data_IF_725864088714
#
_entry.id   IF_725864088714
#
_cell.length_a   1.000
_cell.length_b   1.000
_cell.length_c   1.000
_cell.angle_alpha   90.00
_cell.angle_beta   90.00
_cell.angle_gamma   90.00
#
_symmetry.space_group_name_H-M   'P 1'
#
loop_
_entity.id
_entity.type
_entity.pdbx_description
1 polymer ?
#
# COMPACT_ATOMS: atom_id res chain seq x y z
N UNK A 1 40.67 -61.05 29.69
CA UNK A 1 40.22 -59.84 28.86
C UNK A 1 38.62 -59.30 29.73
N UNK A 2 39.13 -58.71 30.19
CA UNK A 2 38.75 -57.23 30.27
C UNK A 2 37.41 -56.85 30.02
N UNK A 3 36.06 -56.20 30.12
CA UNK A 3 36.39 -54.96 30.41
C UNK A 3 34.71 -55.07 31.00
N UNK A 4 34.82 -53.68 32.41
CA UNK A 4 34.17 -52.57 32.68
C UNK A 4 32.73 -52.89 32.89
N UNK A 5 31.93 -52.97 34.34
CA UNK A 5 31.08 -52.27 34.76
C UNK A 5 30.78 -51.11 34.60
N UNK A 6 29.77 -50.50 34.14
CA UNK A 6 29.40 -48.93 33.98
C UNK A 6 28.81 -48.52 35.15
N UNK A 7 28.97 -48.01 36.13
CA UNK A 7 28.46 -47.51 37.46
C UNK A 7 27.96 -45.89 36.62
N UNK A 8 26.23 -46.30 36.59
CA UNK A 8 25.78 -45.26 35.63
C UNK A 8 25.89 -44.38 38.05
N UNK A 9 26.70 -43.06 37.77
CA UNK A 9 26.39 -42.27 38.75
C UNK A 9 25.23 -40.87 38.61
N UNK A 10 24.73 -41.35 39.25
CA UNK A 10 22.90 -40.32 38.98
C UNK A 10 23.59 -39.01 39.63
N UNK A 11 24.49 -38.19 38.85
CA UNK A 11 24.65 -36.86 39.48
C UNK A 11 22.97 -36.21 39.23
N UNK A 12 22.30 -36.02 40.32
CA UNK A 12 21.75 -35.42 40.81
C UNK A 12 21.90 -33.61 40.88
N UNK A 13 21.53 -32.97 39.58
CA UNK A 13 21.84 -31.80 39.46
C UNK A 13 20.44 -30.80 40.34
N UNK A 14 21.03 -30.61 41.73
CA UNK A 14 20.38 -29.79 42.59
C UNK A 14 21.11 -28.49 41.92
N UNK A 15 21.05 -27.53 41.13
CA UNK A 15 21.31 -26.21 40.34
C UNK A 15 20.17 -25.75 39.87
N UNK A 16 19.79 -24.76 40.25
CA UNK A 16 18.81 -23.72 39.44
C UNK A 16 17.97 -23.16 40.23
N UNK A 17 18.00 -22.62 41.55
CA UNK A 17 16.49 -21.64 42.55
C UNK A 17 17.37 -20.61 42.53
N UNK A 18 18.00 -19.67 41.53
CA UNK A 18 18.63 -18.46 41.25
C UNK A 18 18.13 -17.69 39.79
N UNK A 19 17.17 -17.88 39.24
CA UNK A 19 16.99 -17.23 38.88
C UNK A 19 14.83 -16.74 38.03
N UNK A 20 14.62 -17.07 39.72
CA UNK A 20 13.22 -16.65 39.65
C UNK A 20 12.60 -15.11 40.15
N UNK A 21 13.89 -14.61 39.88
CA UNK A 21 13.37 -13.22 40.80
C UNK A 21 13.18 -11.72 39.73
N UNK A 22 13.29 -12.04 38.25
CA UNK A 22 13.52 -10.70 37.48
C UNK A 22 12.02 -10.24 37.11
N UNK A 23 10.99 -10.85 36.95
CA UNK A 23 9.51 -11.39 36.70
C UNK A 23 8.42 -11.56 36.95
N UNK A 24 8.24 -10.47 38.05
CA UNK A 24 7.02 -10.68 39.07
C UNK A 24 6.56 -9.27 38.29
N UNK A 25 5.43 -9.62 38.11
CA UNK A 25 4.42 -8.26 37.84
C UNK A 25 4.19 -7.50 39.70
N UNK A 26 4.04 -6.12 39.36
CA UNK A 26 3.76 -5.14 41.03
C UNK A 26 2.42 -5.55 41.04
N UNK A 27 1.78 -6.48 41.62
CA UNK A 27 0.49 -6.71 42.26
C UNK A 27 -0.01 -5.56 42.96
N UNK A 28 0.09 -5.52 43.85
CA UNK A 28 -0.12 -3.82 44.16
C UNK A 28 -0.53 -2.73 43.42
N UNK A 29 0.51 -2.68 43.08
CA UNK A 29 0.48 -1.37 42.00
C UNK A 29 -0.51 -1.51 41.12
N UNK A 30 -0.70 -2.35 40.42
CA UNK A 30 -1.57 -2.77 39.37
C UNK A 30 -2.95 -2.80 39.92
N UNK A 31 -3.29 -3.37 41.15
CA UNK A 31 -4.17 -3.32 41.80
C UNK A 31 -5.14 -2.35 41.94
N UNK A 32 -4.27 -1.00 42.73
CA UNK A 32 -4.19 0.59 42.49
C UNK A 32 -4.71 1.62 41.61
N UNK A 33 -3.76 0.97 40.21
CA UNK A 33 -4.36 1.52 39.29
C UNK A 33 -5.97 0.59 38.37
N UNK A 34 -5.83 -0.52 38.54
CA UNK A 34 -7.39 -0.84 38.25
C UNK A 34 -8.17 -0.25 38.79
N UNK A 35 -8.14 0.10 40.56
CA UNK A 35 -9.22 1.21 40.65
C UNK A 35 -9.28 2.47 40.22
N UNK A 36 -8.07 3.24 40.09
CA UNK A 36 -8.10 4.10 39.28
C UNK A 36 -9.06 4.32 38.00
N UNK A 37 -8.41 3.14 37.32
CA UNK A 37 -9.01 3.24 35.72
C UNK A 37 -10.66 2.82 35.92
N UNK A 38 -11.17 2.24 37.00
CA UNK A 38 -12.91 2.16 37.48
C UNK A 38 -13.68 3.75 37.00
N UNK A 39 -12.80 4.98 36.93
CA UNK A 39 -13.29 5.84 36.98
C UNK A 39 -12.36 6.85 35.97
N UNK A 40 -12.30 6.21 34.52
CA UNK A 40 -11.90 6.75 33.03
C UNK A 40 -12.82 7.70 33.05
N UNK A 41 -14.36 6.85 32.36
CA UNK A 41 -15.52 7.09 32.26
C UNK A 41 -16.51 7.56 33.45
N UNK A 42 -17.16 8.41 33.00
CA UNK A 42 -18.65 8.52 34.17
C UNK A 42 -19.55 7.16 33.56
N UNK A 43 -20.30 6.93 35.15
CA UNK A 43 -21.38 6.39 34.90
C UNK A 43 -22.26 6.51 34.13
N UNK A 44 -23.90 6.17 33.17
CA UNK A 44 -24.60 6.59 32.57
C UNK A 44 -25.34 7.65 32.86
N UNK A 45 -25.78 7.89 34.30
CA UNK A 45 -26.85 8.60 34.91
C UNK A 45 -25.74 10.29 35.73
N UNK A 46 -24.22 9.85 35.82
CA UNK A 46 -23.53 11.13 36.21
C UNK A 46 -22.73 11.82 34.91
N UNK A 47 -23.07 13.14 35.76
CA UNK A 47 -22.59 14.65 34.51
C UNK A 47 -21.49 15.49 35.35
N UNK A 48 -20.91 14.64 36.62
CA UNK A 48 -19.47 15.85 37.17
C UNK A 48 -18.27 14.68 36.86
N UNK A 49 -17.81 15.59 35.72
CA UNK A 49 -16.10 15.00 35.33
C UNK A 49 -15.16 15.61 36.28
N UNK A 50 -15.51 16.06 37.60
CA UNK A 50 -14.43 16.41 38.25
C UNK A 50 -13.88 15.36 38.97
N UNK A 51 -14.29 14.21 39.33
CA UNK A 51 -14.30 12.80 39.66
C UNK A 51 -13.62 11.47 38.33
N UNK A 52 -13.55 12.21 37.41
CA UNK A 52 -12.59 11.35 36.19
C UNK A 52 -11.22 10.99 36.80
N UNK A 53 -11.02 10.04 36.22
CA UNK A 53 -9.33 9.69 35.96
C UNK A 53 -8.83 9.51 35.22
N UNK A 54 -7.44 10.48 34.92
CA UNK A 54 -6.96 11.11 33.59
C UNK A 54 -5.70 10.01 33.89
N UNK A 55 -5.55 9.02 32.82
CA UNK A 55 -4.35 8.29 32.40
C UNK A 55 -3.21 8.59 32.69
N UNK A 56 -2.53 8.23 33.09
CA UNK A 56 -0.75 8.80 33.40
C UNK A 56 0.26 7.55 32.42
N UNK A 57 1.07 8.39 32.48
CA UNK A 57 2.43 7.32 31.84
C UNK A 57 2.49 6.15 32.82
N UNK A 58 2.44 5.92 33.90
CA UNK A 58 2.53 5.01 34.83
C UNK A 58 1.08 3.70 34.39
N UNK A 59 0.10 4.20 34.16
CA UNK A 59 -0.94 3.52 33.85
C UNK A 59 -0.65 2.65 32.19
N UNK A 60 0.29 3.54 31.01
CA UNK A 60 0.20 3.01 30.02
C UNK A 60 1.69 2.09 29.74
N UNK A 61 2.54 2.21 31.10
CA UNK A 61 3.71 1.51 31.43
C UNK A 61 3.37 0.57 32.44
N UNK A 62 2.32 0.19 32.79
CA UNK A 62 1.91 -0.82 33.89
C UNK A 62 1.12 -1.92 32.82
N UNK A 63 0.58 -0.95 31.96
CA UNK A 63 -0.48 -2.03 30.55
C UNK A 63 0.60 -2.65 29.75
N UNK A 64 1.98 -2.22 29.48
CA UNK A 64 2.85 -2.33 28.84
C UNK A 64 3.56 -3.63 29.23
N UNK A 65 3.67 -3.69 30.65
CA UNK A 65 4.46 -5.06 31.29
C UNK A 65 3.84 -5.83 30.85
N UNK A 66 2.07 -5.94 31.54
CA UNK A 66 1.32 -6.97 31.68
C UNK A 66 0.80 -7.47 30.01
N UNK A 67 0.94 -6.81 28.91
CA UNK A 67 1.49 -7.24 27.46
C UNK A 67 2.03 -7.70 27.44
N UNK A 68 3.59 -7.50 27.59
CA UNK A 68 4.55 -7.97 27.27
C UNK A 68 4.54 -9.66 27.87
N UNK A 69 4.00 -10.03 29.17
CA UNK A 69 4.16 -11.19 29.88
C UNK A 69 2.81 -12.01 29.07
N UNK A 70 1.90 -11.43 29.25
CA UNK A 70 0.57 -12.36 27.94
C UNK A 70 1.54 -13.11 26.41
N UNK A 71 2.01 -11.66 25.91
CA UNK A 71 2.59 -12.15 24.59
C UNK A 71 3.99 -13.29 24.68
N UNK A 72 4.43 -13.30 25.61
CA UNK A 72 5.21 -14.08 25.86
C UNK A 72 4.61 -15.63 26.07
N UNK A 73 3.67 -15.31 26.53
CA UNK A 73 2.85 -16.59 27.39
C UNK A 73 1.98 -17.59 26.02
N UNK A 74 1.85 -16.88 24.96
CA UNK A 74 1.15 -16.99 23.59
C UNK A 74 2.66 -16.89 22.39
N UNK A 75 3.65 -17.21 23.08
CA UNK A 75 4.89 -17.56 21.86
C UNK A 75 5.28 -16.66 21.46
N UNK A 76 5.33 -15.02 21.49
CA UNK A 76 6.07 -14.33 21.22
C UNK A 76 7.23 -14.34 21.58
N UNK A 77 8.21 -13.95 20.68
CA UNK A 77 9.82 -13.19 21.30
C UNK A 77 9.47 -12.34 21.17
N UNK A 78 10.57 -11.58 22.17
CA UNK A 78 10.50 -10.17 22.46
C UNK A 78 12.27 -9.93 21.54
N UNK A 79 11.42 -9.09 20.27
CA UNK A 79 13.13 -8.60 19.93
C UNK A 79 14.00 -7.94 20.31
N UNK A 80 15.33 -8.25 20.11
CA UNK A 80 16.45 -6.93 20.53
C UNK A 80 15.78 -5.58 20.55
N UNK A 81 16.56 -4.57 21.34
CA UNK A 81 16.49 -3.40 21.01
C UNK A 81 16.52 -2.75 19.93
N UNK A 82 17.47 -3.29 19.01
CA UNK A 82 18.12 -3.23 17.81
C UNK A 82 17.41 -3.44 16.56
N UNK A 83 16.79 -5.07 16.66
CA UNK A 83 15.62 -5.22 15.79
C UNK A 83 14.03 -4.78 15.84
N UNK A 84 14.20 -4.41 17.13
CA UNK A 84 13.07 -3.50 17.56
C UNK A 84 12.74 -2.20 16.69
N UNK A 85 13.82 -1.37 17.13
CA UNK A 85 14.13 0.03 16.21
C UNK A 85 14.26 -0.35 14.95
N UNK A 86 14.88 -1.47 14.29
CA UNK A 86 14.81 -1.71 12.90
C UNK A 86 13.49 -1.40 12.20
N UNK A 87 12.79 -2.55 12.73
CA UNK A 87 11.67 -3.08 12.06
C UNK A 87 10.24 -1.58 12.56
N UNK A 88 10.20 -1.14 13.38
CA UNK A 88 9.35 0.09 13.42
C UNK A 88 9.67 0.96 12.29
N UNK A 89 11.27 1.39 12.42
CA UNK A 89 11.87 2.60 10.75
C UNK A 89 11.06 1.44 9.61
N UNK A 90 11.58 0.44 9.26
CA UNK A 90 10.97 -0.43 8.44
C UNK A 90 9.50 -0.27 8.11
N UNK A 91 8.48 -1.18 8.68
CA UNK A 91 6.82 -1.19 8.87
C UNK A 91 5.99 0.41 9.27
N UNK A 92 6.67 1.11 9.72
CA UNK A 92 5.99 2.55 10.40
C UNK A 92 6.29 3.91 9.51
N UNK A 93 7.63 3.64 8.70
CA UNK A 93 8.53 4.59 8.38
C UNK A 93 8.70 5.82 9.87
N UNK A 94 8.94 4.83 10.68
CA UNK A 94 9.02 5.52 12.31
C UNK A 94 10.19 5.84 12.89
N UNK A 95 10.83 7.34 12.74
CA UNK A 95 12.00 7.60 13.67
C UNK A 95 11.98 7.86 15.06
N UNK A 96 12.23 7.30 16.30
CA UNK A 96 12.29 7.39 17.38
C UNK A 96 12.95 8.78 17.77
N UNK A 97 12.44 9.79 19.19
CA UNK A 97 12.97 10.87 18.62
C UNK A 97 12.43 12.05 18.02
N UNK A 98 11.85 11.34 16.83
CA UNK A 98 11.77 12.95 15.99
C UNK A 98 10.90 13.54 16.66
N UNK A 99 11.72 14.91 17.12
CA UNK A 99 11.01 16.41 17.52
C UNK A 99 10.37 17.07 16.21
N UNK A 100 10.46 16.72 14.97
CA UNK A 100 9.81 17.65 14.16
C UNK A 100 8.43 16.83 13.50
N UNK A 101 7.95 15.90 13.92
CA UNK A 101 6.56 15.23 13.61
C UNK A 101 5.88 15.23 14.77
N UNK A 102 4.52 16.02 14.58
CA UNK A 102 3.83 16.73 15.57
C UNK A 102 2.46 15.59 15.92
N UNK A 103 2.66 14.78 15.17
CA UNK A 103 2.03 13.23 15.39
C UNK A 103 2.58 12.10 16.22
N UNK A 104 3.63 12.72 17.05
CA UNK A 104 4.68 11.26 17.83
C UNK A 104 4.54 12.57 19.44
N UNK A 105 3.92 11.91 20.25
CA UNK A 105 4.07 12.39 22.17
C UNK A 105 5.31 11.44 22.50
N UNK A 106 6.12 11.46 22.86
CA UNK A 106 7.20 11.16 23.55
C UNK A 106 7.15 10.88 24.97
N UNK A 107 7.74 9.73 25.59
CA UNK A 107 7.66 9.53 26.90
C UNK A 107 8.83 8.79 27.43
N UNK A 108 9.08 8.32 28.31
CA UNK A 108 10.56 7.92 29.19
C UNK A 108 10.71 6.81 28.22
N UNK A 109 9.70 5.67 28.09
CA UNK A 109 9.50 4.24 28.24
C UNK A 109 8.59 3.64 26.90
N UNK A 110 8.77 4.68 26.36
CA UNK A 110 7.36 4.59 24.47
C UNK A 110 6.91 5.47 24.17
N UNK A 111 6.68 6.20 22.82
CA UNK A 111 6.75 6.88 22.24
C UNK A 111 5.58 6.51 21.16
N UNK A 112 3.95 7.48 21.68
CA UNK A 112 2.65 7.46 20.86
C UNK A 112 2.98 8.11 19.64
N UNK A 113 2.51 7.55 18.09
CA UNK A 113 1.90 7.62 17.12
C UNK A 113 -0.01 8.06 17.00
N UNK A 114 0.13 9.60 17.04
CA UNK A 114 -1.40 9.61 17.43
C UNK A 114 -1.79 9.61 15.72
N UNK A 115 -2.70 8.59 15.23
CA UNK A 115 -3.59 8.64 14.01
C UNK A 115 -4.34 9.59 13.99
N UNK A 116 -4.61 10.48 12.91
CA UNK A 116 -5.10 11.79 13.13
C UNK A 116 -6.74 10.72 12.52
N UNK A 117 -8.09 11.12 13.60
CA UNK A 117 -8.78 10.72 12.83
C UNK A 117 -9.57 11.76 11.09
N UNK A 118 -10.51 11.79 10.48
CA UNK A 118 -10.81 12.13 9.36
C UNK A 118 -11.36 13.67 9.32
N UNK A 119 -11.82 14.32 10.56
CA UNK A 119 -12.11 15.59 11.37
C UNK A 119 -11.13 16.80 11.05
N UNK A 120 -11.32 17.85 10.75
CA UNK A 120 -10.27 18.95 10.79
C UNK A 120 -10.57 19.49 12.34
N UNK A 121 -11.27 19.27 12.83
CA UNK A 121 -11.49 19.55 14.98
C UNK A 121 -10.81 18.72 15.58
N UNK A 122 -10.46 17.11 14.93
CA UNK A 122 -9.49 16.30 15.61
C UNK A 122 -8.25 16.55 15.49
N UNK A 123 -7.69 17.41 14.19
CA UNK A 123 -6.53 17.81 14.48
C UNK A 123 -6.12 18.65 15.19
N UNK A 124 -6.58 19.54 15.80
CA UNK A 124 -6.28 20.93 16.16
C UNK A 124 -6.11 20.36 17.77
N UNK A 125 -7.08 19.13 18.37
CA UNK A 125 -7.16 18.72 19.57
C UNK A 125 -6.51 16.99 19.61
N UNK A 126 -5.76 16.41 18.33
CA UNK A 126 -5.51 15.06 18.52
C UNK A 126 -3.99 15.06 19.30
N UNK A 127 -3.12 16.21 20.60
CA UNK A 127 -3.01 15.99 21.40
C UNK A 127 -3.45 15.35 22.17
N UNK A 128 -4.49 15.96 23.16
CA UNK A 128 -5.19 15.60 24.20
C UNK A 128 -6.19 14.16 23.34
N UNK A 129 -5.91 13.39 22.59
CA UNK A 129 -6.49 12.09 22.34
C UNK A 129 -5.80 11.04 22.59
N UNK A 130 -4.20 11.41 23.32
CA UNK A 130 -3.56 10.55 23.46
C UNK A 130 -3.28 9.01 24.11
N UNK A 131 -4.51 8.95 25.14
CA UNK A 131 -4.94 8.45 25.86
C UNK A 131 -6.71 8.46 25.87
N UNK A 132 -7.22 8.53 24.97
CA UNK A 132 -8.87 8.81 24.94
C UNK A 132 -8.82 6.93 23.67
N UNK A 133 -9.11 6.23 24.47
CA UNK A 133 -9.14 4.84 24.07
C UNK A 133 -10.48 4.48 23.20
N UNK A 134 -11.03 5.89 22.35
CA UNK A 134 -11.73 5.85 21.65
C UNK A 134 -11.06 5.55 20.54
N UNK A 135 -9.55 6.07 20.49
CA UNK A 135 -8.72 6.53 18.84
C UNK A 135 -7.72 5.10 18.71
N UNK A 136 -7.86 5.32 17.65
CA UNK A 136 -7.09 3.73 17.28
C UNK A 136 -5.10 4.39 17.29
N UNK A 137 -4.85 4.93 18.45
CA UNK A 137 -3.42 5.14 18.66
C UNK A 137 -2.28 3.91 18.81
N UNK A 138 -1.12 4.47 18.26
CA UNK A 138 -0.46 3.37 18.28
C UNK A 138 0.92 3.88 19.50
N UNK A 139 0.81 3.01 20.34
CA UNK A 139 1.87 2.89 20.94
C UNK A 139 3.44 2.01 21.05
N UNK A 140 4.22 2.66 21.04
CA UNK A 140 5.75 2.06 20.12
C UNK A 140 6.38 1.74 21.79
N UNK A 141 6.07 0.74 22.38
CA UNK A 141 6.55 0.24 23.83
C UNK A 141 7.79 0.22 23.73
N UNK A 142 8.68 0.79 23.35
CA UNK A 142 10.34 0.36 23.37
C UNK A 142 10.87 -0.52 24.56
N UNK A 143 10.51 0.19 25.49
CA UNK A 143 11.02 -0.80 27.09
C UNK A 143 10.83 -2.08 26.91
N UNK A 144 9.12 -2.49 26.31
CA UNK A 144 8.75 -4.24 25.87
C UNK A 144 8.93 -4.50 24.91
N UNK A 145 9.79 -3.71 24.24
CA UNK A 145 9.32 -4.60 22.62
C UNK A 145 8.68 -5.04 22.26
N UNK A 146 7.28 -3.86 22.03
CA UNK A 146 6.49 -4.52 21.25
C UNK A 146 5.38 -3.14 20.79
N UNK A 147 4.45 -3.87 20.34
CA UNK A 147 3.48 -2.50 19.99
C UNK A 147 1.90 -2.52 20.34
N UNK A 148 1.01 -1.53 20.99
CA UNK A 148 -0.41 -1.71 21.09
C UNK A 148 -0.91 -0.65 20.87
N UNK A 149 -2.51 -1.08 21.29
CA UNK A 149 -3.29 0.10 20.97
C UNK A 149 -3.27 0.69 22.69
N UNK A 150 -4.11 1.56 22.86
CA UNK A 150 -4.23 2.17 24.77
C UNK A 150 -4.56 1.07 25.72
N UNK A 151 -3.27 0.47 26.44
CA UNK A 151 -3.15 -0.82 26.93
C UNK A 151 -3.83 -0.84 28.73
N UNK A 152 -5.41 -0.73 28.35
CA UNK A 152 -6.08 -0.81 30.03
C UNK A 152 -5.97 -1.80 30.96
N UNK A 153 -5.44 -1.86 31.93
CA UNK A 153 -5.35 -2.55 32.38
C UNK A 153 -6.86 -3.85 32.67
N UNK A 154 -7.86 -2.99 32.93
CA UNK A 154 -8.81 -3.89 33.35
C UNK A 154 -9.75 -4.87 32.10
N UNK A 155 -9.03 -4.47 30.87
CA UNK A 155 -8.95 -5.34 29.47
C UNK A 155 -8.42 -6.64 29.62
N UNK A 156 -6.92 -6.36 30.11
CA UNK A 156 -5.98 -7.22 29.95
C UNK A 156 -5.76 -8.49 31.12
N UNK A 157 -5.60 -7.72 32.19
CA UNK A 157 -5.46 -8.77 33.62
C UNK A 157 -6.72 -8.76 34.26
N UNK A 158 -6.79 -10.33 34.85
CA UNK A 158 -8.08 -10.27 36.01
C UNK A 158 -6.94 -10.85 37.81
N UNK A 159 -7.04 -9.86 37.92
CA UNK A 159 -6.80 -10.40 39.83
C UNK A 159 -7.49 -10.67 40.54
N UNK A 160 -7.24 -11.80 41.21
CA UNK A 160 -8.26 -12.99 42.18
C UNK A 160 -7.79 -12.05 43.87
N UNK A 161 -8.49 -12.27 44.60
CA UNK A 161 -8.40 -11.92 45.81
C UNK A 161 -7.38 -12.55 47.25
N UNK A 162 -6.34 -13.39 46.40
CA UNK A 162 -5.42 -14.29 47.16
C UNK A 162 -4.39 -13.65 46.22
N UNK A 163 -4.56 -12.78 45.43
CA UNK A 163 -3.33 -11.79 44.34
C UNK A 163 -3.15 -12.75 43.11
N UNK A 164 -3.49 -14.16 43.05
CA UNK A 164 -2.76 -14.31 41.61
C UNK A 164 -3.66 -14.06 40.76
N UNK A 165 -3.54 -13.97 39.46
CA UNK A 165 -3.81 -13.02 38.05
C UNK A 165 -4.12 -14.02 37.20
N UNK A 166 -5.15 -13.65 36.12
CA UNK A 166 -4.69 -14.12 34.54
C UNK A 166 -4.62 -13.25 33.75
N UNK A 167 -3.69 -13.32 33.22
CA UNK A 167 -3.68 -12.02 31.91
C UNK A 167 -4.10 -12.63 30.29
N UNK A 168 -5.03 -11.73 30.25
CA UNK A 168 -6.15 -12.30 29.03
C UNK A 168 -5.96 -11.34 27.91
N UNK A 169 -5.07 -11.40 26.91
CA UNK A 169 -4.72 -10.40 26.01
C UNK A 169 -5.74 -10.53 24.87
N UNK A 170 -5.91 -10.08 23.69
CA UNK A 170 -6.87 -10.00 23.05
C UNK A 170 -6.09 -10.76 22.02
N UNK A 171 -6.84 -11.20 21.16
CA UNK A 171 -5.98 -12.06 19.48
C UNK A 171 -5.57 -11.14 18.45
N UNK A 172 -6.26 -9.95 18.10
CA UNK A 172 -5.59 -8.49 17.78
C UNK A 172 -3.88 -7.97 18.10
N UNK A 173 -3.88 -7.90 19.57
CA UNK A 173 -2.77 -7.90 20.04
C UNK A 173 -1.47 -8.68 19.75
N UNK A 174 -2.06 -10.15 19.89
CA UNK A 174 -0.99 -11.10 19.30
C UNK A 174 -0.61 -11.50 18.53
N UNK A 175 -1.69 -10.82 17.49
CA UNK A 175 -1.39 -11.20 16.02
C UNK A 175 -1.14 -10.35 15.44
N UNK A 176 -0.97 -9.21 15.66
CA UNK A 176 0.14 -7.83 15.04
C UNK A 176 1.31 -7.91 15.70
N UNK A 177 1.66 -8.30 17.10
CA UNK A 177 3.10 -8.13 17.33
C UNK A 177 3.84 -9.05 16.57
N UNK A 178 3.03 -10.87 17.13
CA UNK A 178 3.98 -11.74 16.11
C UNK A 178 4.25 -11.88 14.09
N UNK A 179 3.12 -11.03 13.78
CA UNK A 179 3.07 -10.82 12.41
C UNK A 179 4.59 -9.80 12.11
N UNK A 180 4.55 -8.93 12.81
CA UNK A 180 5.41 -7.87 12.58
C UNK A 180 6.68 -8.06 13.01
N UNK A 181 6.90 -8.64 14.18
CA UNK A 181 8.14 -8.79 15.00
C UNK A 181 9.04 -10.42 14.69
N UNK A 182 7.81 -11.38 14.72
CA UNK A 182 8.33 -12.68 14.90
C UNK A 182 7.85 -13.64 12.73
N UNK A 183 7.65 -12.30 12.22
CA UNK A 183 7.60 -12.89 10.49
C UNK A 183 6.26 -14.25 10.67
N UNK A 184 5.28 -14.06 11.65
CA UNK A 184 4.44 -15.21 11.69
C UNK A 184 3.23 -14.70 10.68
N UNK A 185 3.34 -15.73 9.46
CA UNK A 185 2.54 -15.95 8.11
C UNK A 185 1.16 -16.11 9.10
N UNK A 186 1.00 -17.32 9.57
CA UNK A 186 -0.89 -17.63 10.65
C UNK A 186 -1.27 -16.41 11.24
N UNK A 187 -0.50 -15.21 11.68
CA UNK A 187 -0.86 -14.03 12.48
C UNK A 187 -1.46 -13.39 11.19
N UNK A 188 -0.34 -13.16 10.21
CA UNK A 188 -0.95 -12.30 9.01
C UNK A 188 -2.41 -12.84 8.53
N UNK A 189 -2.60 -14.59 7.92
CA UNK A 189 -3.61 -14.88 7.51
C UNK A 189 -4.79 -14.49 8.92
N UNK A 190 -4.86 -14.37 10.00
CA UNK A 190 -5.74 -14.13 10.83
C UNK A 190 -5.89 -12.63 10.88
N UNK A 191 -4.99 -11.54 10.70
CA UNK A 191 -5.67 -10.19 10.72
C UNK A 191 -5.95 -10.10 9.43
N UNK A 192 -5.75 -10.17 8.03
CA UNK A 192 -6.27 -10.80 7.12
C UNK A 192 -8.05 -10.86 6.80
N UNK A 193 -8.57 -11.39 8.21
CA UNK A 193 -9.94 -11.51 8.02
C UNK A 193 -11.01 -10.86 9.04
N UNK A 194 -9.67 -10.67 10.30
CA UNK A 194 -10.34 -9.76 11.30
C UNK A 194 -10.06 -8.56 11.86
N UNK A 195 -8.44 -8.27 11.07
CA UNK A 195 -8.22 -7.13 11.81
C UNK A 195 -7.08 -6.24 10.83
N UNK A 196 -8.25 -6.22 9.29
CA UNK A 196 -7.77 -5.28 8.13
C UNK A 196 -7.47 -3.97 8.30
N UNK A 197 -8.41 -3.74 9.48
CA UNK A 197 -8.15 -1.87 9.36
C UNK A 197 -6.71 -1.52 10.11
N UNK A 198 -5.97 -2.17 10.46
CA UNK A 198 -4.65 -2.40 10.91
C UNK A 198 -3.92 -2.42 9.50
N UNK A 199 -4.11 -3.88 8.84
CA UNK A 199 -3.34 -3.44 7.73
C UNK A 199 -3.57 -2.93 6.83
N UNK A 200 -4.46 -2.55 6.56
CA UNK A 200 -4.97 -0.70 5.70
C UNK A 200 -3.91 0.33 6.11
N UNK A 201 -3.93 0.18 7.34
CA UNK A 201 -3.21 1.26 8.35
C UNK A 201 -1.88 1.06 7.81
N UNK A 202 -0.89 0.12 7.86
CA UNK A 202 0.05 -0.36 7.37
C UNK A 202 0.41 0.05 5.93
N UNK A 203 -0.65 -0.12 5.36
CA UNK A 203 0.04 0.13 3.35
C UNK A 203 -0.47 1.83 3.59
N UNK A 204 -1.32 2.30 3.67
CA UNK A 204 -2.25 3.38 3.76
C UNK A 204 -1.31 4.72 4.26
N UNK A 205 -1.46 4.62 5.37
CA UNK A 205 -0.86 5.45 6.48
C UNK A 205 0.80 5.45 6.51
N UNK A 206 1.83 4.31 6.63
CA UNK A 206 3.03 4.40 6.81
C UNK A 206 3.76 3.70 5.53
N UNK A 207 3.19 3.23 4.89
CA UNK A 207 3.43 2.88 3.76
C UNK A 207 4.06 1.59 3.03
N UNK A 208 3.79 0.77 4.44
CA UNK A 208 4.55 -0.70 4.16
C UNK A 208 3.69 -1.67 3.25
N UNK A 209 4.68 -1.67 2.19
CA UNK A 209 4.61 -2.62 1.15
C UNK A 209 5.62 -3.50 0.79
N UNK A 210 6.49 -4.16 1.39
CA UNK A 210 7.73 -5.05 1.57
C UNK A 210 6.55 -6.83 1.80
N UNK A 211 5.41 -6.61 1.89
CA UNK A 211 5.16 -8.27 2.07
C UNK A 211 3.53 -7.74 1.41
N UNK A 212 4.08 -8.79 0.04
CA UNK A 212 3.08 -8.85 -1.35
C UNK A 212 1.99 -8.91 -1.06
N UNK A 213 1.61 -10.03 -0.20
CA UNK A 213 0.58 -11.10 0.37
C UNK A 213 -0.57 -9.91 0.82
N UNK A 214 -0.16 -9.35 1.91
CA UNK A 214 -0.71 -8.05 2.12
C UNK A 214 -1.25 -6.97 1.32
N UNK A 215 -0.67 -6.48 0.56
CA UNK A 215 -0.81 -5.89 -0.59
C UNK A 215 -1.50 -5.91 -1.61
N UNK A 216 -1.55 -7.23 -1.87
CA UNK A 216 -2.54 -7.94 -2.90
C UNK A 216 -3.97 -7.63 -2.03
N UNK A 217 -3.75 -8.15 -0.85
CA UNK A 217 -5.77 -8.38 -0.71
C UNK A 217 -5.71 -7.32 -0.50
N UNK A 218 -5.27 -6.37 0.65
CA UNK A 218 -5.89 -5.12 0.33
C UNK A 218 -5.99 -4.02 -0.90
N UNK A 219 -5.64 -4.27 -1.53
CA UNK A 219 -5.90 -4.10 -2.90
C UNK A 219 -7.41 -4.41 -3.74
N UNK A 220 -7.44 -5.90 -3.65
CA UNK A 220 -9.04 -6.32 -4.00
C UNK A 220 -10.37 -5.96 -4.11
N UNK A 221 -9.78 -4.64 -2.41
CA UNK A 221 -10.99 -3.88 -1.60
C UNK A 221 -11.08 -3.01 -1.62
N UNK A 222 -9.57 -2.18 -2.14
CA UNK A 222 -9.75 -0.65 -2.42
C UNK A 222 -10.26 -0.18 -3.26
N UNK A 223 -11.06 1.21 -2.74
CA UNK A 223 -11.57 2.02 -4.18
C UNK A 223 -10.60 3.06 -4.51
N UNK A 224 -10.40 2.34 -5.93
CA UNK A 224 -9.22 3.21 -6.73
C UNK A 224 -10.17 4.18 -7.21
N UNK A 225 -11.16 4.19 -7.54
CA UNK A 225 -11.90 5.99 -7.83
C UNK A 225 -12.38 6.70 -7.08
N UNK A 226 -12.10 6.70 -5.45
CA UNK A 226 -11.31 7.65 -4.94
C UNK A 226 -10.43 8.68 -4.76
N UNK A 227 -10.34 9.67 -5.46
CA UNK A 227 -9.13 10.73 -5.65
C UNK A 227 -8.46 10.39 -3.91
N UNK A 228 -8.88 11.07 -3.41
CA UNK A 228 -8.26 11.55 -2.02
C UNK A 228 -7.51 9.95 -1.42
N UNK A 229 -8.51 8.65 -1.82
CA UNK A 229 -7.54 7.56 -1.12
C UNK A 229 -6.43 6.98 -1.98
N UNK A 230 -6.74 7.16 -3.47
CA UNK A 230 -5.73 6.81 -4.08
C UNK A 230 -4.28 7.54 -4.26
N UNK A 231 -4.64 9.23 -3.78
CA UNK A 231 -3.62 9.93 -3.26
C UNK A 231 -2.61 9.71 -1.97
N UNK A 232 -3.69 9.05 -0.94
CA UNK A 232 -3.33 9.14 0.17
C UNK A 232 -2.28 7.58 0.14
N UNK A 233 -2.72 6.68 -0.69
CA UNK A 233 -2.09 5.31 -1.06
C UNK A 233 -0.45 5.53 -1.25
N UNK A 234 -0.70 6.55 -2.94
CA UNK A 234 0.61 7.16 -3.71
C UNK A 234 1.70 8.26 -3.02
N UNK A 235 0.88 8.68 -1.88
CA UNK A 235 2.01 9.32 -1.05
C UNK A 235 2.19 9.55 0.10
N UNK A 236 3.52 9.43 0.94
CA UNK A 236 3.84 9.68 1.87
C UNK A 236 3.72 10.80 2.11
N UNK A 237 3.23 11.64 3.69
CA UNK A 237 3.27 12.72 3.93
C UNK A 237 4.31 13.08 4.87
N UNK A 238 4.95 13.57 4.79
CA UNK A 238 6.55 13.48 5.55
C UNK A 238 6.34 15.54 6.31
N UNK A 239 5.75 15.04 7.78
CA UNK A 239 5.83 15.89 8.49
C UNK A 239 7.17 17.07 8.52
N UNK A 240 8.43 16.76 8.48
CA UNK A 240 9.46 17.65 8.52
C UNK A 240 9.23 18.83 7.94
N UNK A 241 9.33 18.31 6.64
CA UNK A 241 8.97 19.30 5.26
C UNK A 241 7.51 19.90 4.84
N UNK A 242 6.94 19.14 5.72
CA UNK A 242 5.41 19.15 5.21
C UNK A 242 5.01 19.12 3.74
N UNK A 243 5.49 17.94 3.35
CA UNK A 243 5.73 17.78 1.92
C UNK A 243 5.36 16.35 1.57
N UNK A 244 4.22 15.93 0.51
CA UNK A 244 4.37 14.71 0.17
C UNK A 244 5.43 14.31 -0.82
N UNK A 245 5.42 12.82 -0.72
CA UNK A 245 6.72 12.20 -1.05
C UNK A 245 6.00 11.08 -2.01
N UNK A 246 6.16 10.69 -3.13
CA UNK A 246 5.74 9.96 -4.16
C UNK A 246 6.30 7.91 -3.16
N UNK A 247 5.32 7.21 -3.24
CA UNK A 247 6.31 5.90 -3.23
C UNK A 247 6.18 5.02 -4.38
N UNK A 248 7.11 4.89 -5.12
CA UNK A 248 7.39 4.64 -6.68
C UNK A 248 7.09 2.83 -6.13
N UNK A 249 7.36 2.28 -4.84
CA UNK A 249 7.24 0.95 -4.69
C UNK A 249 5.61 0.56 -4.85
N UNK A 250 4.69 1.31 -4.36
CA UNK A 250 3.30 1.59 -4.09
C UNK A 250 2.68 1.56 -5.83
N UNK A 251 3.70 2.60 -6.61
CA UNK A 251 3.17 2.11 -7.91
C UNK A 251 3.58 1.04 -8.64
N UNK A 252 4.40 0.31 -8.62
CA UNK A 252 4.80 -0.79 -8.67
C UNK A 252 3.85 -1.91 -8.46
N UNK A 253 3.87 -1.84 -7.60
CA UNK A 253 2.63 -3.07 -6.71
C UNK A 253 1.17 -2.95 -7.55
N UNK A 254 0.85 -1.62 -7.79
CA UNK A 254 -0.02 -1.10 -8.63
C UNK A 254 -0.40 -2.38 -9.92
N UNK A 255 0.83 -1.51 -10.89
CA UNK A 255 1.22 -2.15 -12.21
C UNK A 255 0.87 -3.92 -12.04
N UNK A 256 1.95 -4.03 -10.98
CA UNK A 256 1.93 -6.12 -10.96
C UNK A 256 0.85 -6.41 -10.74
N UNK A 257 0.13 -5.92 -9.27
CA UNK A 257 -0.52 -7.02 -8.62
C UNK A 257 -2.35 -6.60 -9.12
N UNK A 258 -2.42 -5.57 -9.57
CA UNK A 258 -4.08 -5.16 -9.87
C UNK A 258 -3.79 -5.40 -11.67
N UNK A 259 -2.92 -4.91 -12.48
CA UNK A 259 -3.19 -5.30 -13.76
C UNK A 259 -2.19 -6.34 -14.66
N UNK A 260 -1.34 -6.78 -13.47
CA UNK A 260 -0.81 -7.96 -14.12
C UNK A 260 0.50 -7.81 -15.26
N UNK A 261 1.14 -5.99 -15.32
CA UNK A 261 1.82 -5.87 -16.05
C UNK A 261 2.00 -4.44 -16.19
N UNK A 262 2.58 -3.36 -17.03
CA UNK A 262 2.61 -2.17 -17.37
C UNK A 262 1.47 -1.42 -17.74
N UNK A 263 0.95 -1.12 -17.88
CA UNK A 263 -0.57 -0.35 -18.23
C UNK A 263 -0.35 1.43 -18.50
N UNK A 264 -0.88 1.48 -20.19
CA UNK A 264 -1.11 2.32 -20.59
C UNK A 264 -1.58 3.28 -19.73
N UNK A 265 -2.41 3.32 -19.41
CA UNK A 265 -3.24 4.38 -18.02
C UNK A 265 -3.81 3.34 -17.14
N UNK A 266 -3.46 3.45 -15.82
CA UNK A 266 -4.21 3.15 -15.28
C UNK A 266 -5.91 2.88 -15.48
N UNK A 267 -6.64 4.13 -16.06
CA UNK A 267 -7.84 4.33 -16.48
C UNK A 267 -8.60 3.59 -16.98
N UNK A 268 -8.01 2.67 -18.40
CA UNK A 268 -8.43 1.82 -19.00
C UNK A 268 -8.36 0.12 -18.98
N UNK A 269 -8.36 -0.20 -17.38
CA UNK A 269 -8.11 -1.24 -16.95
C UNK A 269 -8.98 -1.80 -16.25
N UNK A 270 -9.80 -2.32 -16.19
CA UNK A 270 -10.96 -3.29 -15.61
C UNK A 270 -12.41 -2.37 -14.94
N UNK A 271 -13.60 -2.99 -15.94
CA UNK A 271 -14.85 -2.32 -15.74
C UNK A 271 -14.89 -1.18 -14.37
N UNK A 272 -15.05 -0.26 -14.60
CA UNK A 272 -14.96 1.19 -13.69
C UNK A 272 -14.27 1.62 -13.99
N UNK A 273 -14.05 3.28 -14.32
CA UNK A 273 -13.84 4.21 -13.52
C UNK A 273 -12.62 4.45 -12.76
N UNK A 274 -11.60 3.97 -12.74
CA UNK A 274 -10.58 3.65 -11.94
C UNK A 274 -9.55 4.70 -12.43
N UNK A 275 -8.79 5.13 -11.25
CA UNK A 275 -7.60 6.47 -11.74
C UNK A 275 -7.93 7.67 -11.73
N UNK A 276 -7.12 8.81 -11.22
CA UNK A 276 -6.83 10.12 -11.30
C UNK A 276 -5.50 9.19 -12.50
N UNK A 277 -5.44 9.86 -14.06
CA UNK A 277 -4.61 9.31 -15.14
C UNK A 277 -3.55 9.81 -14.41
N UNK A 278 -2.20 9.01 -14.94
CA UNK A 278 -1.08 9.28 -14.49
C UNK A 278 -0.93 11.01 -15.06
N UNK A 279 -1.00 11.69 -15.76
CA UNK A 279 -1.35 13.07 -16.44
C UNK A 279 -2.17 13.84 -15.56
N UNK A 280 -3.15 13.33 -15.22
CA UNK A 280 -4.02 14.16 -13.89
C UNK A 280 -3.29 13.87 -12.24
N UNK A 281 -2.31 12.98 -11.59
CA UNK A 281 -1.26 13.14 -10.94
C UNK A 281 -0.32 14.21 -10.85
N UNK A 282 0.44 14.22 -12.68
CA UNK A 282 1.13 15.22 -12.81
C UNK A 282 0.65 16.88 -12.57
N UNK A 283 -0.35 16.65 -12.89
CA UNK A 283 -1.40 17.94 -13.43
C UNK A 283 -1.51 18.53 -11.74
N UNK A 284 -1.98 17.59 -10.80
CA UNK A 284 -1.96 17.70 -9.58
C UNK A 284 -0.47 18.35 -8.80
N UNK A 285 0.44 17.84 -9.12
CA UNK A 285 2.13 18.38 -8.93
C UNK A 285 2.57 19.33 -9.09
N UNK A 286 2.27 19.74 -10.18
CA UNK A 286 2.30 20.94 -11.01
C UNK A 286 1.16 22.25 -10.61
N UNK A 287 0.25 21.67 -10.32
CA UNK A 287 -0.55 23.12 -9.64
C UNK A 287 -0.56 23.52 -8.27
N UNK A 288 0.44 22.53 -7.26
CA UNK A 288 0.81 22.31 -6.25
C UNK A 288 2.49 22.27 -5.71
N UNK A 289 3.22 22.59 -6.73
CA UNK A 289 4.64 22.02 -6.31
C UNK A 289 5.27 22.21 -5.38
N UNK A 290 4.79 23.39 -4.44
CA UNK A 290 5.42 22.92 -2.74
C UNK A 290 4.70 22.45 -2.09
N UNK A 291 3.79 21.92 -2.21
CA UNK A 291 2.94 20.55 -1.33
C UNK A 291 4.05 19.04 -1.61
N UNK A 292 4.84 19.00 -2.64
CA UNK A 292 5.53 18.10 -2.78
C UNK A 292 7.07 17.90 -2.81
N UNK A 293 8.01 16.90 -2.11
CA UNK A 293 9.17 16.47 -2.29
C UNK A 293 9.72 16.27 -3.71
N UNK A 294 10.57 16.98 -4.12
CA UNK A 294 11.38 17.28 -5.78
C UNK A 294 10.06 16.81 -6.46
N UNK A 295 9.23 18.04 -6.81
CA UNK A 295 8.26 18.03 -7.86
C UNK A 295 8.52 17.82 -8.92
N UNK A 296 9.84 18.42 -9.57
CA UNK A 296 10.40 18.36 -10.72
C UNK A 296 10.78 16.71 -11.18
N UNK A 297 11.48 15.93 -10.23
CA UNK A 297 12.11 15.14 -10.50
C UNK A 297 10.70 13.90 -10.08
N UNK A 298 9.87 14.02 -9.27
CA UNK A 298 8.46 13.28 -9.30
C UNK A 298 7.70 13.05 -10.93
N UNK A 299 7.84 14.42 -11.48
CA UNK A 299 7.24 15.08 -12.43
C UNK A 299 7.64 13.72 -13.74
N UNK A 300 9.26 13.69 -13.79
CA UNK A 300 9.92 13.50 -14.84
C UNK A 300 9.95 11.69 -14.67
N UNK A 301 10.09 11.09 -13.27
CA UNK A 301 9.84 9.81 -13.34
C UNK A 301 7.96 9.22 -13.35
N UNK A 302 7.30 10.12 -13.21
CA UNK A 302 6.14 9.89 -14.23
C UNK A 302 6.23 9.98 -15.89
N UNK A 303 6.60 11.02 -16.05
CA UNK A 303 6.66 11.06 -17.77
C UNK A 303 7.65 9.52 -18.21
N UNK A 304 8.29 9.20 -17.52
CA UNK A 304 9.06 8.06 -17.94
C UNK A 304 8.47 6.82 -17.80
N UNK A 305 7.40 6.49 -16.56
CA UNK A 305 6.58 5.63 -16.62
C UNK A 305 5.33 5.74 -17.99
N UNK A 306 5.05 6.81 -18.17
CA UNK A 306 3.84 7.27 -19.33
C UNK A 306 4.48 6.59 -20.64
N UNK A 307 6.16 7.02 -20.84
CA UNK A 307 6.32 6.84 -21.93
C UNK A 307 6.85 5.45 -21.89
N UNK A 308 6.77 4.42 -21.33
CA UNK A 308 7.45 3.35 -21.27
C UNK A 308 5.68 2.28 -21.80
N UNK A 309 4.46 2.86 -21.89
CA UNK A 309 3.42 2.56 -21.96
C UNK A 309 3.06 3.12 -23.21
N UNK A 310 3.77 3.68 -24.25
CA UNK A 310 3.83 4.49 -25.29
C UNK A 310 2.68 5.82 -25.43
N UNK A 311 2.04 6.50 -24.59
CA UNK A 311 1.92 7.67 -24.06
C UNK A 311 3.09 8.51 -24.46
N UNK A 312 2.86 9.48 -26.08
CA UNK A 312 3.27 10.53 -26.24
C UNK A 312 3.37 11.79 -25.83
N UNK A 313 1.50 12.06 -26.59
CA UNK A 313 1.07 13.17 -27.32
C UNK A 313 1.05 13.88 -26.03
N UNK A 314 0.32 13.69 -24.55
CA UNK A 314 0.45 14.30 -23.21
C UNK A 314 1.99 14.64 -23.34
N UNK A 315 3.01 14.10 -23.31
CA UNK A 315 4.32 14.21 -22.59
C UNK A 315 4.91 15.59 -24.04
N UNK A 316 4.59 15.32 -25.21
CA UNK A 316 4.92 16.25 -25.82
C UNK A 316 4.43 17.90 -25.79
N UNK A 317 3.06 17.95 -25.39
CA UNK A 317 2.47 18.69 -25.16
C UNK A 317 2.93 19.66 -24.06
N UNK A 318 3.12 18.79 -22.93
CA UNK A 318 3.87 19.50 -21.67
C UNK A 318 5.38 19.88 -22.06
N UNK A 319 5.79 19.38 -22.41
CA UNK A 319 7.44 19.47 -23.17
C UNK A 319 7.56 21.15 -24.04
N UNK A 320 6.32 20.92 -24.64
CA UNK A 320 6.47 22.30 -25.79
C UNK A 320 6.10 23.32 -24.94
N UNK A 321 5.10 23.54 -23.78
CA UNK A 321 5.10 24.10 -23.24
C UNK A 321 5.68 24.58 -21.99
N UNK A 322 6.87 24.02 -22.07
CA UNK A 322 7.93 23.91 -20.81
C UNK A 322 9.51 23.69 -21.43
N UNK A 323 9.47 24.60 -22.05
CA UNK A 323 10.99 24.06 -22.74
C UNK A 323 12.42 24.31 -21.41
N UNK A 324 12.06 25.30 -20.40
CA UNK A 324 13.05 25.56 -19.36
C UNK A 324 13.29 23.85 -19.10
N UNK A 325 12.16 23.73 -18.22
CA UNK A 325 11.84 22.07 -18.00
C UNK A 325 12.72 21.13 -19.06
N UNK A 326 13.11 21.02 -20.00
CA UNK A 326 13.84 20.40 -21.16
C UNK A 326 15.25 20.44 -20.47
N UNK A 327 15.49 21.79 -20.55
CA UNK A 327 17.53 21.91 -20.05
C UNK A 327 16.99 21.46 -18.42
N UNK A 328 16.30 21.77 -18.03
CA UNK A 328 16.37 21.12 -16.42
C UNK A 328 16.68 19.44 -16.73
N UNK A 329 16.01 18.70 -17.24
CA UNK A 329 16.02 17.45 -17.00
C UNK A 329 17.68 17.14 -17.88
N UNK A 330 17.85 17.90 -19.29
CA UNK A 330 19.62 17.08 -19.69
C UNK A 330 20.11 17.50 -18.69
N UNK A 331 20.30 18.80 -17.65
CA UNK A 331 21.27 18.78 -16.67
C UNK A 331 21.41 18.06 -15.58
N UNK A 332 20.12 17.54 -15.61
CA UNK A 332 19.98 16.29 -14.33
C UNK A 332 20.42 14.59 -14.70
N UNK A 333 20.56 14.82 -16.06
CA UNK A 333 21.06 13.21 -16.90
C UNK A 333 19.68 12.75 -16.49
N UNK A 334 18.40 13.63 -16.80
CA UNK A 334 17.05 13.13 -16.79
C UNK A 334 16.50 11.34 -15.35
N UNK A 335 17.42 11.99 -14.57
CA UNK A 335 17.68 11.64 -13.29
C UNK A 335 17.86 9.67 -13.30
N UNK A 336 18.63 9.27 -14.65
CA UNK A 336 18.56 8.53 -15.30
C UNK A 336 17.66 7.28 -15.31
N UNK A 337 16.21 8.37 -16.23
CA UNK A 337 15.37 7.55 -16.77
C UNK A 337 15.46 7.36 -17.99
N UNK A 338 16.26 6.18 -18.63
CA UNK A 338 15.96 5.91 -19.91
C UNK A 338 14.90 6.55 -21.01
N UNK A 339 13.99 5.69 -20.52
CA UNK A 339 12.72 6.09 -21.98
C UNK A 339 12.29 7.19 -21.78
N UNK A 340 12.44 8.43 -20.86
CA UNK A 340 12.70 10.15 -20.76
C UNK A 340 14.00 10.22 -21.41
N UNK A 341 14.54 9.99 -21.48
CA UNK A 341 16.37 10.47 -22.18
C UNK A 341 16.45 10.25 -23.30
N UNK A 342 15.74 9.17 -24.27
CA UNK A 342 15.56 8.31 -25.17
C UNK A 342 14.63 9.10 -25.89
N UNK A 343 13.25 9.45 -25.60
CA UNK A 343 12.30 9.85 -25.64
C UNK A 343 12.99 11.58 -26.20
N UNK A 344 13.44 12.47 -25.45
CA UNK A 344 14.04 13.99 -25.32
C UNK A 344 15.00 14.19 -25.87
N UNK A 345 16.05 13.40 -26.05
CA UNK A 345 16.98 13.12 -26.85
C UNK A 345 17.29 12.81 -28.56
N UNK A 346 16.16 11.73 -28.58
CA UNK A 346 16.35 11.16 -29.86
C UNK A 346 14.66 11.27 -30.42
N UNK A 347 13.48 11.55 -29.80
CA UNK A 347 11.44 11.28 -30.65
C UNK A 347 11.45 12.67 -30.94
N UNK A 348 11.77 13.58 -29.50
CA UNK A 348 11.23 14.95 -29.61
C UNK A 348 11.78 15.97 -30.21
N UNK A 349 13.60 15.75 -30.09
CA UNK A 349 14.62 16.80 -30.90
C UNK A 349 13.87 16.79 -32.72
N UNK A 350 13.32 16.17 -33.20
CA UNK A 350 12.55 16.30 -34.59
C UNK A 350 11.38 16.73 -34.69
N UNK A 351 11.08 18.02 -33.85
CA UNK A 351 9.59 18.43 -33.72
C UNK A 351 9.31 19.38 -35.52
N UNK A 352 10.36 19.41 -36.52
CA UNK A 352 10.25 20.29 -36.97
C UNK A 352 9.05 20.25 -38.26
N UNK A 353 7.97 21.15 -38.29
CA UNK A 353 7.61 22.05 -38.94
C UNK A 353 8.53 22.06 -40.52
N UNK A 354 8.54 21.38 -41.28
CA UNK A 354 8.56 20.91 -42.88
C UNK A 354 6.73 21.42 -42.69
N UNK A 355 5.50 22.02 -43.14
CA UNK A 355 4.98 22.13 -43.91
C UNK A 355 4.79 20.92 -44.62
N UNK A 356 3.83 19.76 -44.78
CA UNK A 356 3.41 18.71 -45.55
C UNK A 356 2.83 19.44 -46.33
N UNK A 357 3.11 20.40 -47.28
CA UNK A 357 3.04 20.08 -48.74
C UNK A 357 2.85 18.52 -49.19
N UNK A 358 1.81 18.17 -49.25
CA UNK A 358 1.75 17.09 -49.95
C UNK A 358 2.50 16.97 -51.18
N UNK A 359 3.91 16.43 -50.72
CA UNK A 359 4.66 15.27 -51.51
C UNK A 359 4.15 13.96 -51.57
N UNK A 360 3.36 13.59 -52.31
CA UNK A 360 2.19 12.09 -52.49
C UNK A 360 3.83 10.93 -53.30
N UNK A 361 4.97 10.84 -52.63
CA UNK A 361 5.62 10.06 -53.11
C UNK A 361 6.60 9.06 -51.72
N UNK A 362 5.77 8.92 -50.37
CA UNK A 362 6.87 7.59 -49.94
C UNK A 362 6.10 7.73 -48.21
N UNK A 363 5.10 5.61 -49.02
CA UNK A 363 4.01 5.70 -47.82
C UNK A 363 5.26 4.59 -47.34
N UNK A 364 5.30 5.13 -46.06
CA UNK A 364 5.33 4.37 -44.44
C UNK A 364 4.19 3.53 -44.22
N UNK A 365 4.06 2.60 -43.87
CA UNK A 365 2.73 1.34 -43.34
C UNK A 365 3.20 0.85 -41.82
N UNK A 366 2.69 0.89 -41.43
CA UNK A 366 2.59 0.19 -39.74
C UNK A 366 2.08 -0.87 -39.91
N UNK A 367 1.96 -1.71 -39.57
CA UNK A 367 2.34 -3.57 -39.50
C UNK A 367 2.05 -4.31 -38.24
N UNK A 368 1.61 -4.94 -37.75
CA UNK A 368 1.57 -5.95 -36.32
C UNK A 368 2.22 -7.03 -36.84
N UNK A 369 3.22 -7.37 -36.13
CA UNK A 369 3.78 -9.06 -36.32
C UNK A 369 3.66 -9.87 -35.63
N UNK A 370 3.29 -10.71 -35.15
CA UNK A 370 2.76 -11.82 -34.54
C UNK A 370 4.26 -12.73 -34.11
N UNK A 371 4.41 -13.23 -33.25
CA UNK A 371 5.59 -14.51 -32.51
C UNK A 371 4.53 -15.83 -33.33
N UNK A 372 3.64 -16.09 -33.19
CA UNK A 372 2.72 -16.84 -33.71
C UNK A 372 1.59 -16.82 -34.86
N UNK A 373 1.30 -17.74 -35.70
CA UNK A 373 0.21 -17.27 -36.72
C UNK A 373 -1.09 -17.34 -35.65
N UNK A 374 -1.59 -16.31 -34.80
CA UNK A 374 -2.80 -16.53 -33.82
C UNK A 374 -2.83 -14.78 -33.28
N UNK A 375 -4.05 -14.21 -33.39
CA UNK A 375 -4.06 -13.16 -32.90
C UNK A 375 -3.99 -12.72 -31.37
N UNK A 376 -3.99 -14.06 -30.81
CA UNK A 376 -3.95 -14.35 -29.03
C UNK A 376 -2.11 -14.10 -29.19
N UNK A 377 -1.57 -14.04 -29.75
CA UNK A 377 0.14 -14.08 -29.32
C UNK A 377 0.77 -12.70 -29.26
N UNK A 378 1.96 -12.94 -28.36
CA UNK A 378 2.41 -11.36 -28.56
C UNK A 378 2.55 -10.78 -29.70
N UNK A 379 2.64 -9.56 -29.89
CA UNK A 379 2.47 -9.00 -30.97
C UNK A 379 3.14 -7.22 -31.34
N UNK A 380 3.76 -7.08 -32.45
CA UNK A 380 5.16 -6.03 -32.27
C UNK A 380 4.66 -5.49 -33.14
N UNK A 381 4.30 -4.00 -33.03
CA UNK A 381 4.15 -2.77 -34.19
C UNK A 381 5.60 -2.65 -34.72
N UNK A 382 5.63 -2.83 -35.96
CA UNK A 382 7.11 -2.80 -36.97
C UNK A 382 6.30 -1.06 -38.12
N UNK A 383 7.13 -0.55 -38.14
CA UNK A 383 6.76 0.84 -39.15
C UNK A 383 7.83 0.17 -40.38
N UNK A 384 7.44 -0.27 -41.69
CA UNK A 384 8.14 -0.31 -42.40
C UNK A 384 8.24 0.94 -43.63
N UNK A 385 9.74 1.21 -43.74
CA UNK A 385 9.84 2.07 -44.44
C UNK A 385 10.82 1.49 -45.86
N UNK A 386 10.04 0.85 -46.05
CA UNK A 386 10.52 -0.01 -47.57
C UNK A 386 10.13 -1.54 -47.88
N UNK A 387 10.65 -2.02 -48.54
CA UNK A 387 9.86 -3.83 -49.07
C UNK A 387 9.85 -4.42 -47.58
N UNK A 388 8.82 -5.67 -48.01
CA UNK A 388 8.77 -6.62 -46.82
C UNK A 388 9.25 -7.72 -47.47
N UNK A 389 10.03 -8.50 -46.85
CA UNK A 389 10.51 -9.92 -47.03
C UNK A 389 9.34 -10.95 -46.87
N UNK A 390 8.86 -11.35 -48.14
CA UNK A 390 8.18 -12.72 -47.52
C UNK A 390 8.84 -13.83 -47.36
N UNK A 391 8.84 -14.66 -46.09
CA UNK A 391 9.19 -15.73 -46.05
C UNK A 391 8.57 -17.04 -46.39
N UNK A 392 7.50 -17.09 -45.51
CA UNK A 392 6.75 -18.46 -46.17
C UNK A 392 5.28 -18.06 -45.44
N UNK A 393 3.94 -18.68 -46.55
CA UNK A 393 2.81 -18.34 -45.62
C UNK A 393 2.34 -19.48 -45.40
N UNK A 394 1.74 -19.36 -43.95
CA UNK A 394 0.52 -20.33 -43.83
C UNK A 394 -0.75 -19.91 -43.36
N UNK A 395 -2.33 -20.60 -44.02
CA UNK A 395 -3.30 -20.28 -43.52
C UNK A 395 -3.48 -19.11 -43.16
N UNK A 396 -3.45 -17.88 -44.31
CA UNK A 396 -3.61 -16.61 -43.77
C UNK A 396 -3.39 -15.42 -42.84
N UNK A 397 -1.84 -16.27 -42.78
CA UNK A 397 -0.54 -15.57 -41.89
C UNK A 397 0.65 -15.88 -43.02
N UNK A 398 1.87 -14.47 -43.49
CA UNK A 398 2.33 -14.16 -44.02
C UNK A 398 3.65 -14.14 -43.10
N UNK A 399 4.19 -14.90 -42.96
CA UNK A 399 5.89 -15.07 -41.92
C UNK A 399 6.91 -14.28 -42.86
N UNK A 400 7.29 -13.02 -42.42
CA UNK A 400 7.73 -11.82 -43.26
C UNK A 400 8.95 -11.06 -42.32
N UNK A 401 10.29 -10.77 -42.67
CA UNK A 401 11.19 -10.15 -42.08
C UNK A 401 11.01 -8.59 -42.78
N UNK A 402 11.34 -7.38 -41.50
CA UNK A 402 11.15 -6.23 -41.94
C UNK A 402 12.04 -5.73 -40.94
N UNK A 403 13.10 -4.79 -41.36
CA UNK A 403 14.00 -3.79 -40.48
C UNK A 403 14.42 -4.96 -39.51
N UNK A 404 15.26 -6.21 -40.45
CA UNK A 404 15.62 -7.52 -39.58
C UNK A 404 14.81 -7.86 -38.25
N UNK A 405 13.22 -8.05 -38.24
CA UNK A 405 12.50 -8.38 -37.53
C UNK A 405 11.83 -9.68 -38.53
N UNK A 406 12.02 -10.54 -37.43
CA UNK A 406 10.58 -11.47 -38.13
C UNK A 406 9.51 -11.60 -37.58
N UNK A 407 8.16 -11.97 -38.34
CA UNK A 407 7.29 -12.72 -37.48
C UNK A 407 6.05 -12.78 -38.25
N UNK A 408 4.83 -13.32 -37.91
CA UNK A 408 3.58 -13.15 -39.05
C UNK A 408 3.06 -12.28 -38.93
N UNK A 409 2.32 -12.07 -40.21
CA UNK A 409 1.60 -10.74 -40.46
C UNK A 409 0.40 -11.52 -41.14
N UNK A 410 -1.07 -10.92 -40.43
CA UNK A 410 -1.91 -11.69 -40.99
C UNK A 410 -3.02 -10.37 -42.04
N UNK A 411 -3.00 -11.78 -43.12
CA UNK A 411 -3.58 -10.98 -44.33
C UNK A 411 -4.42 -10.00 -44.26
N UNK A 412 -4.90 -9.24 -45.13
CA UNK A 412 -6.32 -8.42 -45.17
C UNK A 412 -7.59 -9.11 -44.59
N UNK A 413 -7.54 -10.62 -45.20
CA UNK A 413 -9.05 -11.15 -46.19
C UNK A 413 -8.83 -11.93 -44.52
N UNK A 414 -8.06 -12.18 -43.36
CA UNK A 414 -7.99 -12.90 -42.09
C UNK A 414 -8.42 -11.56 -41.22
N UNK A 415 -7.88 -10.71 -41.19
CA UNK A 415 -8.30 -9.28 -40.34
C UNK A 415 -9.74 -9.02 -40.45
N UNK A 416 -10.37 -9.29 -41.62
CA UNK A 416 -11.34 -8.75 -42.21
C UNK A 416 -12.63 -10.01 -41.58
N UNK A 417 -12.17 -11.01 -41.11
CA UNK A 417 -12.72 -12.21 -40.20
C UNK A 417 -12.77 -12.15 -38.80
N UNK A 418 -11.51 -11.52 -38.94
CA UNK A 418 -11.35 -11.47 -36.96
C UNK A 418 -12.55 -10.38 -36.29
N UNK A 419 -12.81 -9.48 -37.60
CA UNK A 419 -13.53 -8.06 -36.99
C UNK A 419 -15.03 -8.24 -37.42
N UNK A 420 -15.06 -9.56 -38.45
CA UNK A 420 -16.51 -9.56 -38.27
C UNK A 420 -16.99 -10.48 -36.91
N UNK A 421 -15.86 -12.03 -36.83
CA UNK A 421 -16.75 -12.74 -35.32
C UNK A 421 -16.35 -11.57 -34.16
N UNK A 422 -15.53 -10.54 -34.05
CA UNK A 422 -15.52 -9.38 -33.36
C UNK A 422 -17.04 -9.01 -33.05
N UNK A 423 -17.83 -8.11 -34.40
CA UNK A 423 -18.84 -7.63 -34.31
C UNK A 423 -20.25 -8.38 -33.87
N UNK A 424 -19.73 -10.01 -34.74
CA UNK A 424 -20.92 -10.98 -34.05
C UNK A 424 -20.92 -11.28 -32.65
N UNK A 425 -20.00 -11.09 -31.82
CA UNK A 425 -20.14 -11.12 -30.52
C UNK A 425 -20.40 -10.15 -29.53
N UNK A 426 -20.22 -9.16 -30.35
CA UNK A 426 -21.43 -7.81 -29.75
C UNK A 426 -22.45 -7.57 -30.33
N UNK A 427 -23.21 -8.29 -31.01
CA UNK A 427 -24.71 -8.23 -31.39
C UNK A 427 -25.06 -8.95 -30.80
N UNK A 428 -24.58 -10.34 -30.00
CA UNK A 428 -25.33 -11.34 -29.28
C UNK A 428 -25.63 -10.56 -27.81
N UNK A 429 -24.80 -9.59 -27.68
CA UNK A 429 -24.79 -8.88 -26.05
C UNK A 429 -26.10 -8.19 -26.11
N UNK A 430 -26.44 -7.59 -27.22
CA UNK A 430 -27.87 -6.53 -27.34
C UNK A 430 -28.93 -6.79 -27.06
N UNK A 431 -29.30 -8.04 -27.80
CA UNK A 431 -30.63 -8.09 -27.39
C UNK A 431 -31.42 -8.24 -26.20
N UNK A 432 -30.50 -8.40 -25.14
CA UNK A 432 -31.28 -8.72 -24.01
C UNK A 432 -31.77 -7.55 -23.61
N UNK A 433 -31.85 -6.15 -23.84
CA UNK A 433 -32.24 -4.97 -23.46
C UNK A 433 -33.72 -4.62 -23.80
N UNK A 434 -33.91 -4.98 -24.65
CA UNK A 434 -35.39 -4.35 -25.17
C UNK A 434 -36.43 -5.31 -24.64
N UNK A 435 -36.42 -5.41 -23.19
CA UNK A 435 -37.73 -5.18 -22.11
C UNK A 435 -38.53 -3.82 -22.22
N UNK A 436 -39.18 -3.86 -23.01
CA UNK A 436 -40.56 -2.76 -22.91
C UNK A 436 -40.89 -2.36 -21.81
N UNK A 437 -41.00 -1.23 -21.68
CA UNK A 437 -41.24 0.12 -20.52
C UNK A 437 -42.96 -0.53 -20.63
N UNK A 438 -43.72 -1.25 -19.50
CA UNK A 438 -45.11 -1.37 -19.20
C UNK A 438 -44.94 -1.82 -17.76
N UNK A 439 -45.24 -0.39 -17.47
CA UNK A 439 -45.80 0.10 -16.21
C UNK A 439 -46.51 -0.76 -15.24
N UNK A 440 -46.09 -1.40 -14.05
CA UNK A 440 -46.72 -1.92 -13.19
C UNK A 440 -46.60 -1.15 -11.87
N UNK A 441 -48.12 -0.65 -11.79
CA UNK A 441 -48.63 -0.15 -10.60
C UNK A 441 -48.20 -1.10 -9.53
N UNK A 442 -47.52 -0.45 -8.59
CA UNK A 442 -47.04 -0.62 -7.39
C UNK A 442 -47.70 -1.06 -6.27
N UNK A 443 -47.94 -1.98 -5.17
CA UNK A 443 -48.84 -2.83 -3.96
C UNK A 443 -49.54 -1.71 -3.21
N UNK A 444 -48.17 -0.33 -3.23
CA UNK A 444 -47.93 0.53 -1.64
C UNK A 444 -49.17 1.68 -2.43
N UNK A 445 -49.50 1.95 -3.53
CA UNK A 445 -50.66 3.10 -4.19
C UNK A 445 -52.05 2.79 -3.79
N UNK A 446 -52.55 2.05 -2.94
CA UNK A 446 -53.52 1.99 -2.53
C UNK A 446 -53.96 2.10 -0.97
N UNK A 447 -52.88 1.87 0.10
CA UNK A 447 -52.74 2.03 0.85
C UNK A 447 -52.90 3.56 2.12
N UNK A 448 -52.66 4.29 0.86
CA UNK A 448 -53.53 5.83 1.70
C UNK A 448 -53.24 6.53 1.10
N UNK A 449 -54.34 6.74 0.18
CA UNK A 449 -55.23 7.60 -1.09
C UNK A 449 -55.34 9.17 -0.07
#
# INVERSE_FOLDING_TARGET
>A
MKTIIISIMTITLFSCQTKKEKDMLDIELIKKHLKLQEKIELAEDDTDISHLYNLTDEDIELGGQVLQKGLINNGYKVPTDAEYQEKIKTIFNFKFNDEKNQNIIKHKNFETYLIPSNTDEDKKTLRQTEYDYTYNHIFFMKKYGLISELPLLGDIIEINKDGTYKINISQNIIARNKYLFNNSKGDLAWLLFNDKEFLKTLLITFGYNKDKELVKNIFKEFDFSNQNSVHNLLFSYNSENSKYLLRKGIMDDIENLVYGGKVEDFSYAKEGNGYNSISEIIQKIEDQKNNYTNPDETIAYLYDKTLQVGILGYIQEKLDNSPDYIEFLKKNNFFNFEKLKQYVEVIYQFPDEDEIEYDTSSHSTSYLLYDRPDFQSYAQEVIVKGDIEYLHQVSGWDFVKVNGITGYLATEELKKEQQEIEKKKYTFLADEDEVKNKKKKGFWDNLFG
#
